data_IF_423978867269
#
_entry.id   IF_423978867269
#
_cell.length_a   1.000
_cell.length_b   1.000
_cell.length_c   1.000
_cell.angle_alpha   90.00
_cell.angle_beta   90.00
_cell.angle_gamma   90.00
#
_symmetry.space_group_name_H-M   'P 1'
#
loop_
_entity.id
_entity.type
_entity.pdbx_description
1 polymer ?
#
# COMPACT_ATOMS: atom_id res chain seq x y z
N UNK A 1 -14.09 4.22 16.36
CA UNK A 1 -12.75 5.86 15.82
C UNK A 1 -11.06 4.77 14.91
N UNK A 2 -10.85 4.22 15.32
CA UNK A 2 -10.21 3.16 14.74
C UNK A 2 -10.38 3.03 13.26
N UNK A 3 -12.13 2.25 12.67
CA UNK A 3 -12.10 2.17 11.46
C UNK A 3 -12.48 3.23 10.71
N UNK A 4 -13.41 4.29 11.44
CA UNK A 4 -13.17 5.51 10.76
C UNK A 4 -11.72 6.26 9.94
N UNK A 5 -10.78 6.35 10.79
CA UNK A 5 -9.89 6.48 10.16
C UNK A 5 -9.03 6.13 9.26
N UNK A 6 -9.11 4.73 8.82
CA UNK A 6 -8.83 3.49 7.55
C UNK A 6 -9.64 4.26 6.75
N UNK A 7 -11.19 4.22 6.97
CA UNK A 7 -12.04 4.63 5.68
C UNK A 7 -11.75 6.06 5.32
N UNK A 8 -12.15 7.49 6.18
CA UNK A 8 -11.22 8.58 5.83
C UNK A 8 -9.99 8.24 4.81
N UNK A 9 -8.98 7.52 5.31
CA UNK A 9 -7.61 7.54 4.01
C UNK A 9 -8.19 6.97 2.79
N UNK A 10 -8.67 5.83 2.86
CA UNK A 10 -9.54 5.35 1.83
C UNK A 10 -10.24 6.28 0.79
N UNK A 11 -11.03 6.99 1.36
CA UNK A 11 -12.16 8.15 0.77
C UNK A 11 -10.89 9.29 0.58
N UNK A 12 -9.99 9.80 0.77
CA UNK A 12 -9.36 10.67 0.23
C UNK A 12 -7.99 10.48 -0.61
N UNK A 13 -7.48 8.70 -0.46
CA UNK A 13 -6.83 8.53 -1.52
C UNK A 13 -7.23 8.19 -2.65
N UNK A 14 -9.12 7.77 -3.09
CA UNK A 14 -9.48 7.30 -4.17
C UNK A 14 -9.26 8.92 -4.50
N UNK A 15 -9.89 9.74 -3.97
CA UNK A 15 -10.64 11.90 -4.07
C UNK A 15 -8.90 12.42 -5.07
N UNK A 16 -7.81 12.03 -4.30
CA UNK A 16 -6.76 12.41 -4.98
C UNK A 16 -6.38 11.51 -6.29
N UNK A 17 -6.31 10.71 -6.66
CA UNK A 17 -6.62 10.17 -8.18
C UNK A 17 -7.44 10.32 -8.69
N UNK A 18 -8.54 11.43 -8.53
CA UNK A 18 -9.75 11.70 -9.50
C UNK A 18 -8.69 12.93 -9.48
N UNK A 19 -8.55 13.48 -11.15
CA UNK A 19 -7.84 14.66 -11.82
C UNK A 19 -8.52 16.47 -11.37
N UNK A 20 -9.85 16.11 -11.60
CA UNK A 20 -10.78 17.20 -10.97
C UNK A 20 -10.70 17.94 -9.55
N UNK A 21 -9.82 16.34 -8.94
CA UNK A 21 -10.17 16.66 -7.28
C UNK A 21 -8.86 17.56 -7.06
N UNK A 22 -7.51 17.07 -7.87
CA UNK A 22 -6.40 18.29 -7.89
C UNK A 22 -6.68 19.96 -8.70
N UNK A 23 -7.76 20.06 -8.97
CA UNK A 23 -7.88 21.94 -9.21
C UNK A 23 -8.67 22.41 -8.85
N UNK A 24 -8.41 23.61 -8.83
CA UNK A 24 -9.83 25.00 -8.92
C UNK A 24 -10.69 24.78 -9.75
N UNK A 25 -10.52 24.17 -11.39
CA UNK A 25 -11.27 23.97 -12.31
C UNK A 25 -11.74 22.88 -11.97
N UNK A 26 -12.29 22.29 -10.97
CA UNK A 26 -12.49 20.67 -10.56
C UNK A 26 -14.31 20.68 -11.80
N UNK A 27 -14.84 21.58 -11.69
CA UNK A 27 -16.18 21.55 -12.49
C UNK A 27 -15.97 22.31 -13.76
N UNK A 28 -14.74 22.28 -14.80
CA UNK A 28 -14.65 23.12 -15.78
C UNK A 28 -15.18 24.47 -15.70
N UNK A 29 -15.59 25.41 -14.58
CA UNK A 29 -16.19 26.29 -14.09
C UNK A 29 -15.71 27.46 -14.94
N UNK A 30 -14.37 27.18 -15.39
CA UNK A 30 -13.16 28.17 -16.14
C UNK A 30 -12.73 28.17 -17.44
N UNK A 31 -13.28 26.83 -17.94
CA UNK A 31 -13.14 26.37 -18.88
C UNK A 31 -14.00 25.88 -20.04
N UNK A 32 -15.11 26.88 -19.38
CA UNK A 32 -16.31 26.04 -20.36
C UNK A 32 -16.75 24.87 -20.53
N UNK A 33 -16.35 24.04 -19.32
CA UNK A 33 -16.95 22.55 -19.39
C UNK A 33 -17.48 22.43 -18.43
N UNK A 34 -18.79 23.34 -17.60
CA UNK A 34 -19.39 23.87 -16.70
C UNK A 34 -19.84 21.72 -15.96
N UNK A 35 -20.25 21.42 -14.88
CA UNK A 35 -20.85 20.48 -14.67
C UNK A 35 -20.17 19.07 -15.10
N UNK A 36 -18.61 19.02 -15.53
CA UNK A 36 -17.91 18.08 -15.70
C UNK A 36 -17.61 16.70 -14.80
N UNK A 37 -17.84 17.64 -13.84
CA UNK A 37 -17.19 16.67 -12.37
C UNK A 37 -18.20 15.43 -12.24
N UNK A 38 -19.24 15.91 -11.84
CA UNK A 38 -20.43 14.69 -12.34
C UNK A 38 -20.39 13.80 -13.07
N UNK A 39 -20.42 14.60 -14.59
CA UNK A 39 -20.18 13.18 -15.76
C UNK A 39 -19.41 12.47 -15.90
N UNK A 40 -18.34 12.97 -15.52
CA UNK A 40 -17.20 12.09 -15.42
C UNK A 40 -16.57 11.57 -14.13
N UNK A 41 -17.18 11.45 -13.02
CA UNK A 41 -16.79 11.06 -12.16
C UNK A 41 -18.15 9.62 -11.68
N UNK A 42 -19.24 9.88 -12.04
CA UNK A 42 -20.71 9.47 -11.47
C UNK A 42 -21.02 8.87 -12.60
N UNK A 43 -21.63 9.93 -13.97
CA UNK A 43 -22.52 9.19 -15.12
C UNK A 43 -21.34 8.46 -15.60
N UNK A 44 -20.08 8.74 -16.14
CA UNK A 44 -19.83 8.27 -16.72
C UNK A 44 -18.68 6.72 -16.12
N UNK A 45 -18.65 6.84 -15.30
CA UNK A 45 -17.94 5.52 -14.57
C UNK A 45 -19.13 4.64 -14.11
N UNK A 46 -20.29 5.34 -13.59
CA UNK A 46 -20.89 4.08 -13.17
C UNK A 46 -21.99 3.65 -14.64
N UNK A 47 -21.59 4.01 -15.90
CA UNK A 47 -21.43 2.86 -17.04
C UNK A 47 -20.73 2.30 -17.72
N UNK A 48 -19.32 2.74 -17.00
CA UNK A 48 -18.30 1.55 -17.58
C UNK A 48 -17.17 1.01 -16.87
N UNK A 49 -17.74 1.26 -15.14
CA UNK A 49 -16.84 0.56 -14.05
C UNK A 49 -16.49 -0.58 -14.36
N UNK A 50 -17.79 -1.33 -14.99
CA UNK A 50 -17.54 -2.86 -14.76
C UNK A 50 -16.43 -3.28 -16.22
N UNK A 51 -15.85 -2.92 -17.02
CA UNK A 51 -14.99 -2.40 -17.68
C UNK A 51 -13.63 -2.38 -17.24
N UNK A 52 -13.39 -1.86 -15.69
CA UNK A 52 -12.42 -1.75 -14.71
C UNK A 52 -11.41 -2.51 -14.58
N UNK A 53 -10.71 -3.19 -14.69
CA UNK A 53 -10.14 -4.72 -13.92
C UNK A 53 -9.03 -4.04 -13.02
N UNK A 54 -9.22 -4.38 -11.95
CA UNK A 54 -7.41 -3.80 -11.15
C UNK A 54 -7.27 -5.24 -10.61
N UNK A 55 -5.76 -5.11 -11.18
CA UNK A 55 -4.59 -6.13 -11.27
C UNK A 55 -4.14 -6.12 -9.83
N UNK A 56 -3.73 -7.62 -9.43
CA UNK A 56 -2.99 -7.53 -8.65
C UNK A 56 -1.67 -6.76 -8.21
N UNK A 57 -1.31 -6.04 -7.59
CA UNK A 57 0.20 -5.30 -7.03
C UNK A 57 0.70 -5.80 -6.22
N UNK A 58 2.02 -5.43 -5.95
CA UNK A 58 2.90 -5.88 -4.76
C UNK A 58 2.20 -4.47 -3.81
N UNK A 59 2.24 -4.52 -2.41
CA UNK A 59 2.43 -3.68 -1.57
C UNK A 59 3.55 -2.92 -1.53
N UNK A 60 4.04 -1.26 -1.09
CA UNK A 60 5.41 -0.86 -0.52
C UNK A 60 5.28 -0.10 0.71
N UNK A 61 6.75 -0.63 1.07
CA UNK A 61 6.60 0.41 2.47
C UNK A 61 7.07 1.70 1.78
N UNK A 62 6.50 2.88 2.47
CA UNK A 62 6.36 4.27 2.20
C UNK A 62 7.42 5.22 3.09
N UNK A 63 9.13 5.49 2.76
CA UNK A 63 9.66 5.92 3.87
C UNK A 63 8.89 7.49 4.40
N UNK A 64 8.44 8.12 2.95
CA UNK A 64 7.73 9.57 3.50
C UNK A 64 6.36 9.86 2.49
N UNK A 65 5.60 9.30 3.68
CA UNK A 65 4.07 9.37 3.11
C UNK A 65 3.77 10.71 2.51
N UNK A 66 4.33 11.65 3.10
CA UNK A 66 3.93 13.04 2.31
C UNK A 66 3.85 13.29 0.97
N UNK A 67 5.42 12.57 0.52
CA UNK A 67 6.19 13.16 -0.41
C UNK A 67 5.52 12.53 -1.39
N UNK A 68 5.16 10.85 -1.18
CA UNK A 68 4.49 9.61 -1.83
C UNK A 68 2.92 10.43 -2.28
N UNK A 69 1.95 11.55 -1.19
CA UNK A 69 1.19 11.66 -1.57
C UNK A 69 0.81 12.67 -2.47
N UNK A 70 1.68 14.02 -2.32
CA UNK A 70 1.98 14.77 -3.15
C UNK A 70 2.21 14.60 -4.62
N UNK A 71 3.15 13.63 -4.80
CA UNK A 71 3.71 12.89 -6.15
C UNK A 71 1.97 12.60 -7.23
N UNK A 72 1.38 11.66 -6.32
CA UNK A 72 0.02 11.19 -7.03
C UNK A 72 -0.95 12.13 -6.91
N UNK A 73 -0.78 13.27 -6.00
CA UNK A 73 -1.56 14.18 -6.40
C UNK A 73 -1.03 15.27 -7.43
N UNK A 74 -0.22 15.37 -7.88
CA UNK A 74 0.88 16.39 -9.02
C UNK A 74 0.66 15.34 -10.03
N UNK A 75 0.35 14.34 -10.03
CA UNK A 75 -0.02 12.93 -11.12
C UNK A 75 -1.26 13.10 -11.73
N UNK A 76 -1.82 13.20 -10.48
CA UNK A 76 -3.94 13.83 -11.25
C UNK A 76 -3.97 14.82 -11.65
N UNK A 77 -2.93 15.75 -11.32
CA UNK A 77 -3.70 17.02 -11.78
C UNK A 77 -3.11 17.01 -13.46
N UNK A 78 -1.64 16.68 -13.65
CA UNK A 78 -1.93 16.40 -14.77
C UNK A 78 -2.44 16.27 -16.34
N UNK A 79 -3.80 14.80 -15.70
CA UNK A 79 -5.01 14.44 -16.43
C UNK A 79 -5.69 15.51 -16.40
N UNK A 80 -6.00 16.91 -15.72
CA UNK A 80 -7.13 17.84 -15.17
C UNK A 80 -7.40 17.96 -16.95
N UNK A 81 -6.25 18.71 -18.10
CA UNK A 81 -6.90 19.44 -19.29
C UNK A 81 -7.36 18.29 -19.92
N UNK A 82 -6.53 16.89 -20.09
CA UNK A 82 -7.13 15.95 -20.81
C UNK A 82 -8.35 15.50 -20.72
N UNK A 83 -8.82 15.57 -19.41
CA UNK A 83 -10.39 15.30 -18.58
C UNK A 83 -11.42 16.52 -19.30
N UNK A 84 -10.57 18.02 -19.45
CA UNK A 84 -11.37 19.16 -20.61
C UNK A 84 -11.54 19.19 -21.69
N UNK A 85 -10.47 18.62 -22.17
CA UNK A 85 -10.35 18.13 -23.42
C UNK A 85 -11.14 16.91 -24.32
N UNK A 86 -11.65 15.74 -23.64
CA UNK A 86 -12.09 14.68 -23.56
C UNK A 86 -13.72 15.04 -23.83
N UNK A 87 -14.05 16.10 -22.86
CA UNK A 87 -15.42 16.53 -22.51
C UNK A 87 -15.53 17.69 -23.72
N UNK A 88 -14.88 18.44 -24.08
CA UNK A 88 -15.17 19.40 -25.22
C UNK A 88 -15.12 18.65 -26.76
N UNK A 89 -14.76 17.08 -27.12
CA UNK A 89 -14.65 16.68 -27.72
C UNK A 89 -15.90 15.97 -27.98
N UNK A 90 -16.18 15.22 -26.37
CA UNK A 90 -17.73 14.41 -26.64
C UNK A 90 -18.68 15.58 -26.71
N UNK A 91 -18.78 16.71 -25.97
CA UNK A 91 -19.96 17.60 -25.70
C UNK A 91 -20.07 18.25 -27.84
N UNK A 92 -21.61 18.63 -27.44
CA UNK A 92 -22.14 19.02 -28.93
C UNK A 92 -21.07 20.56 -29.27
N UNK A 93 -20.75 20.82 -30.78
CA UNK A 93 -20.59 22.06 -31.04
C UNK A 93 -20.59 22.97 -31.01
N UNK A 94 -22.05 23.15 -30.35
CA UNK A 94 -22.62 24.76 -29.68
C UNK A 94 -21.75 24.89 -28.18
N UNK A 95 -21.18 23.76 -27.71
CA UNK A 95 -20.68 23.81 -26.11
C UNK A 95 -21.68 23.22 -25.00
N UNK A 96 -21.19 22.67 -23.80
CA UNK A 96 -21.92 22.07 -23.07
C UNK A 96 -22.10 23.10 -21.62
N UNK A 97 -23.18 23.50 -21.37
CA UNK A 97 -23.10 24.84 -19.91
C UNK A 97 -23.84 23.89 -18.64
N UNK A 98 -23.80 22.47 -18.63
CA UNK A 98 -24.55 22.21 -17.57
C UNK A 98 -26.11 21.32 -17.56
N UNK A 99 -26.82 22.35 -18.78
CA UNK A 99 -28.23 22.20 -18.97
C UNK A 99 -28.22 22.09 -20.24
N UNK A 100 -29.16 21.20 -20.51
CA UNK A 100 -29.66 20.33 -21.94
C UNK A 100 -29.55 19.13 -22.34
N UNK A 101 -29.74 18.96 -23.48
CA UNK A 101 -29.53 17.35 -23.76
C UNK A 101 -27.77 17.33 -24.20
N UNK A 102 -27.80 16.19 -23.99
CA UNK A 102 -26.22 15.58 -24.43
C UNK A 102 -26.10 14.56 -25.83
N UNK A 103 -25.44 15.05 -26.55
CA UNK A 103 -25.77 13.84 -27.32
C UNK A 103 -25.26 12.23 -26.85
N UNK A 104 -26.03 11.68 -27.56
CA UNK A 104 -26.23 10.11 -27.42
C UNK A 104 -25.47 9.36 -27.23
N UNK A 105 -24.02 9.74 -27.42
CA UNK A 105 -22.96 8.75 -27.92
C UNK A 105 -22.06 9.52 -27.23
N UNK A 106 -22.33 10.58 -26.43
CA UNK A 106 -21.47 11.29 -25.75
C UNK A 106 -20.10 10.50 -24.13
N UNK A 107 -20.88 9.73 -23.65
CA UNK A 107 -20.12 9.31 -22.78
C UNK A 107 -19.39 8.29 -23.17
N UNK A 108 -19.88 7.91 -24.23
CA UNK A 108 -19.15 6.69 -25.15
C UNK A 108 -17.48 7.43 -25.53
N UNK A 109 -17.69 8.42 -25.90
CA UNK A 109 -16.71 9.19 -26.73
C UNK A 109 -15.71 10.20 -25.17
N UNK A 110 -16.65 9.94 -23.88
CA UNK A 110 -15.90 10.97 -23.14
C UNK A 110 -15.00 9.53 -22.55
N UNK A 111 -15.27 8.35 -22.67
CA UNK A 111 -14.86 7.23 -21.96
C UNK A 111 -13.72 6.55 -23.04
N UNK A 112 -13.67 6.58 -24.66
CA UNK A 112 -12.59 6.20 -25.57
C UNK A 112 -11.79 7.27 -24.95
N UNK A 113 -12.00 8.40 -24.77
CA UNK A 113 -10.61 9.67 -24.95
C UNK A 113 -9.78 9.32 -22.94
N UNK A 114 -10.89 8.91 -21.97
CA UNK A 114 -10.08 8.64 -20.82
C UNK A 114 -9.93 7.49 -20.40
N UNK A 115 -10.27 6.43 -20.83
CA UNK A 115 -10.76 5.09 -20.40
C UNK A 115 -9.13 4.91 -19.91
N UNK A 116 -7.79 5.40 -20.84
CA UNK A 116 -6.41 4.55 -20.79
C UNK A 116 -5.51 5.35 -19.20
N UNK A 117 -5.99 6.73 -19.11
CA UNK A 117 -5.60 7.28 -17.66
C UNK A 117 -6.30 6.73 -16.57
N UNK A 118 -8.43 6.94 -16.90
CA UNK A 118 -9.04 6.33 -15.51
C UNK A 118 -8.63 5.50 -15.10
N UNK A 119 -8.64 4.23 -15.90
CA UNK A 119 -8.47 2.86 -15.54
C UNK A 119 -6.84 2.45 -14.66
N UNK A 120 -5.81 3.33 -15.09
CA UNK A 120 -4.71 3.66 -14.58
C UNK A 120 -5.11 4.05 -12.90
N UNK A 121 -5.56 5.62 -13.02
CA UNK A 121 -5.99 6.17 -11.59
C UNK A 121 -6.46 5.05 -10.60
N UNK A 122 -7.40 4.49 -11.14
CA UNK A 122 -8.14 3.30 -10.11
C UNK A 122 -6.99 2.40 -9.94
N UNK A 123 -6.58 1.59 -10.63
CA UNK A 123 -5.06 0.68 -10.17
C UNK A 123 -4.14 1.38 -9.05
N UNK A 124 -4.24 2.56 -9.71
CA UNK A 124 -2.83 3.13 -8.86
C UNK A 124 -3.51 3.70 -7.49
N UNK A 125 -4.63 4.09 -7.01
CA UNK A 125 -5.57 4.57 -6.07
C UNK A 125 -5.66 3.25 -5.31
N UNK A 126 -5.60 2.26 -5.87
CA UNK A 126 -5.94 0.79 -4.71
C UNK A 126 -4.42 0.36 -4.27
N UNK A 127 -3.46 0.32 -5.10
CA UNK A 127 -2.21 0.25 -4.43
C UNK A 127 -1.37 1.52 -3.64
N UNK A 128 -2.16 2.20 -3.87
CA UNK A 128 -1.77 3.79 -2.97
C UNK A 128 -2.26 3.05 -1.61
N UNK A 129 -3.71 3.18 -1.65
CA UNK A 129 -3.94 2.53 -0.22
C UNK A 129 -3.52 1.48 0.77
N UNK A 130 -3.20 0.57 -0.14
CA UNK A 130 -3.01 -0.46 0.54
C UNK A 130 -1.37 -0.23 0.98
N UNK A 131 -0.65 0.61 0.14
CA UNK A 131 0.76 0.44 0.47
C UNK A 131 1.12 1.62 1.87
N UNK A 132 -0.22 2.55 1.85
CA UNK A 132 -0.08 3.56 3.18
C UNK A 132 -0.67 2.55 4.41
N UNK A 133 -1.71 1.79 3.90
CA UNK A 133 -2.19 0.74 5.33
C UNK A 133 -0.87 -0.20 5.52
N UNK A 134 -0.13 -0.55 4.71
CA UNK A 134 0.70 -1.27 5.18
C UNK A 134 2.14 -0.31 6.01
N UNK A 135 2.31 0.63 5.59
CA UNK A 135 3.13 1.59 6.26
C UNK A 135 2.85 1.61 7.98
N UNK A 136 1.58 1.96 7.64
CA UNK A 136 1.27 2.53 8.87
C UNK A 136 1.09 1.32 9.48
N UNK A 137 0.84 0.52 9.39
CA UNK A 137 0.76 -1.04 9.99
C UNK A 137 2.19 -1.43 10.19
N UNK A 138 3.10 -1.00 9.60
CA UNK A 138 4.96 -1.37 10.09
C UNK A 138 4.96 -0.25 11.06
N UNK A 139 4.74 0.74 10.44
CA UNK A 139 5.29 2.03 11.49
C UNK A 139 4.29 2.29 13.07
N UNK A 140 3.76 1.37 13.12
CA UNK A 140 3.23 1.01 14.58
C UNK A 140 3.24 -0.51 15.11
N UNK A 141 4.77 -0.63 14.69
CA UNK A 141 5.41 -1.46 15.44
C UNK A 141 4.76 -2.90 15.52
N UNK A 142 3.79 -3.40 14.44
CA UNK A 142 3.18 -4.54 14.11
C UNK A 142 4.07 -5.38 13.26
N UNK A 143 4.63 -4.71 12.29
CA UNK A 143 6.02 -5.66 11.61
C UNK A 143 7.35 -4.86 11.58
N UNK A 144 8.32 -5.38 12.13
CA UNK A 144 9.41 -5.05 11.66
C UNK A 144 9.66 -6.04 10.48
N UNK A 145 10.04 -5.39 8.92
CA UNK A 145 10.47 -6.02 8.12
C UNK A 145 12.00 -6.09 8.39
N UNK A 146 12.60 -7.09 8.52
CA UNK A 146 13.49 -7.76 8.98
C UNK A 146 13.60 -7.60 7.55
N UNK A 147 14.82 -6.80 7.03
CA UNK A 147 15.19 -7.23 5.68
C UNK A 147 15.86 -9.12 5.73
N UNK A 148 15.33 -10.07 5.29
CA UNK A 148 15.45 -10.90 5.75
C UNK A 148 16.72 -11.28 4.35
N UNK A 149 17.81 -11.34 4.97
CA UNK A 149 18.89 -11.77 3.93
C UNK A 149 19.34 -13.09 3.73
N UNK A 150 19.70 -13.42 2.32
CA UNK A 150 20.94 -15.05 2.33
C UNK A 150 21.84 -14.97 3.53
N UNK A 151 22.37 -14.96 4.75
CA UNK A 151 23.67 -15.67 5.51
C UNK A 151 24.11 -16.27 4.42
N UNK A 152 24.11 -17.05 3.46
CA UNK A 152 25.02 -17.67 2.78
C UNK A 152 24.62 -18.96 1.67
N UNK A 153 25.35 -19.40 0.78
CA UNK A 153 24.43 -21.10 0.66
C UNK A 153 24.73 -21.77 1.58
N UNK A 154 23.79 -23.04 1.14
CA UNK A 154 23.50 -24.31 2.34
C UNK A 154 22.07 -25.17 2.20
N UNK A 155 22.25 -25.98 2.44
CA UNK A 155 21.34 -27.04 2.94
C UNK A 155 21.06 -27.23 4.41
N UNK A 156 20.80 -26.44 5.19
CA UNK A 156 20.69 -26.77 6.50
C UNK A 156 19.89 -28.23 6.97
N UNK A 157 20.25 -28.91 7.72
CA UNK A 157 19.44 -30.14 7.79
C UNK A 157 18.61 -30.31 9.10
N UNK A 158 18.64 -29.03 9.93
CA UNK A 158 17.74 -28.87 10.64
C UNK A 158 17.03 -26.82 10.70
N UNK A 159 16.09 -27.08 11.32
CA UNK A 159 15.96 -25.84 11.69
C UNK A 159 16.12 -25.48 13.11
N UNK A 160 16.72 -24.06 12.72
CA UNK A 160 17.45 -23.19 13.98
C UNK A 160 17.58 -22.18 14.08
N UNK A 161 17.77 -21.50 15.53
CA UNK A 161 17.28 -20.02 16.11
C UNK A 161 19.03 -19.30 16.38
N UNK A 162 19.38 -18.86 15.81
CA UNK A 162 20.66 -18.33 16.80
C UNK A 162 20.40 -17.52 18.33
N UNK A 163 21.22 -17.13 18.89
CA UNK A 163 20.61 -15.98 19.88
C UNK A 163 21.31 -14.74 19.31
N UNK A 164 20.34 -13.44 18.81
CA UNK A 164 20.10 -12.67 18.51
C UNK A 164 21.71 -11.55 18.84
N UNK A 165 21.92 -10.61 17.91
CA UNK A 165 23.12 -9.82 18.76
C UNK A 165 22.81 -8.68 18.29
N UNK A 166 23.49 -7.73 19.01
CA UNK A 166 23.64 -7.94 20.09
C UNK A 166 22.39 -8.02 21.12
N UNK A 167 23.01 -9.32 22.58
CA UNK A 167 22.10 -9.31 23.32
C UNK A 167 23.07 -9.37 24.73
N UNK A 168 22.49 -7.64 25.55
CA UNK A 168 21.48 -7.44 25.53
C UNK A 168 21.55 -6.27 24.08
N UNK A 169 20.32 -5.86 24.00
CA UNK A 169 20.61 -4.54 22.54
C UNK A 169 19.87 -3.42 22.89
N UNK A 170 20.39 -2.69 22.38
CA UNK A 170 19.31 -1.00 21.64
C UNK A 170 19.72 -0.34 20.96
N UNK A 171 18.40 0.08 20.18
CA UNK A 171 17.30 -0.01 20.15
C UNK A 171 17.27 -1.66 19.11
N UNK A 172 18.12 -1.71 18.52
CA UNK A 172 18.71 -3.07 17.05
C UNK A 172 19.07 -3.68 17.44
N UNK A 173 18.80 -5.54 16.46
CA UNK A 173 19.37 -6.46 16.73
C UNK A 173 19.31 -7.30 15.40
N UNK A 174 20.29 -7.97 15.02
CA UNK A 174 20.28 -9.02 13.89
C UNK A 174 19.98 -10.69 14.60
N UNK A 175 18.53 -11.24 14.24
CA UNK A 175 18.67 -12.35 14.65
C UNK A 175 18.60 -13.13 13.53
N UNK A 176 19.89 -14.34 13.48
CA UNK A 176 20.19 -15.46 12.49
C UNK A 176 19.01 -16.72 12.48
N UNK A 177 18.77 -17.46 11.34
CA UNK A 177 18.02 -18.79 11.28
C UNK A 177 17.75 -19.49 10.34
N UNK A 178 17.57 -20.69 10.25
CA UNK A 178 17.66 -21.36 9.15
C UNK A 178 16.33 -22.26 8.93
N UNK A 179 16.23 -22.95 7.68
CA UNK A 179 15.19 -23.04 7.12
C UNK A 179 15.40 -24.85 6.70
N UNK A 180 15.44 -26.02 6.96
CA UNK A 180 15.63 -26.95 6.30
C UNK A 180 14.64 -27.65 5.75
N UNK A 181 13.57 -26.86 5.36
CA UNK A 181 12.30 -27.59 4.13
C UNK A 181 11.91 -26.55 3.86
N UNK A 182 11.34 -26.78 2.51
CA UNK A 182 10.37 -25.56 2.13
C UNK A 182 9.61 -25.20 2.59
N UNK A 183 8.57 -24.32 3.22
CA UNK A 183 7.18 -23.84 3.38
C UNK A 183 6.75 -22.61 4.14
N UNK A 184 5.73 -22.66 4.98
CA UNK A 184 5.25 -21.39 5.98
C UNK A 184 6.37 -21.60 6.83
N UNK A 185 6.47 -20.51 6.83
CA UNK A 185 8.00 -20.07 8.23
C UNK A 185 7.71 -18.77 8.92
N UNK A 186 7.59 -18.63 9.60
CA UNK A 186 6.91 -17.60 10.72
C UNK A 186 8.34 -17.42 11.54
N UNK A 187 8.53 -16.01 11.44
CA UNK A 187 9.58 -15.47 12.83
C UNK A 187 9.07 -14.13 13.92
N UNK A 188 8.68 -14.66 14.87
CA UNK A 188 7.50 -13.79 15.83
C UNK A 188 8.59 -13.33 17.12
N UNK A 189 7.81 -11.85 17.46
CA UNK A 189 8.43 -11.36 18.58
C UNK A 189 7.45 -11.17 19.48
N UNK A 190 7.67 -11.87 20.83
CA UNK A 190 6.65 -11.91 21.59
C UNK A 190 7.03 -11.21 23.25
N UNK A 191 6.31 -10.69 23.66
CA UNK A 191 6.60 -10.15 25.23
C UNK A 191 6.41 -11.33 25.89
N UNK A 192 7.08 -11.16 27.55
CA UNK A 192 6.98 -11.90 28.90
C UNK A 192 5.29 -12.82 28.93
N UNK A 193 4.46 -12.15 28.61
CA UNK A 193 3.33 -12.69 28.79
C UNK A 193 2.53 -13.01 27.36
N UNK A 194 3.37 -13.34 26.69
CA UNK A 194 2.83 -14.36 25.53
C UNK A 194 2.23 -13.54 24.59
N UNK A 195 2.45 -11.98 24.27
CA UNK A 195 1.80 -11.01 23.59
C UNK A 195 2.60 -10.68 22.36
N UNK A 196 2.09 -10.92 21.36
CA UNK A 196 3.16 -10.89 19.71
C UNK A 196 3.45 -9.39 20.01
N UNK A 197 4.45 -9.09 19.61
CA UNK A 197 4.97 -7.51 19.48
C UNK A 197 5.63 -7.45 18.40
N UNK A 198 5.75 -8.30 17.17
CA UNK A 198 6.60 -8.03 15.90
C UNK A 198 6.78 -9.32 15.12
N UNK A 199 6.42 -8.99 13.91
CA UNK A 199 6.62 -10.52 13.31
C UNK A 199 7.55 -10.14 12.25
N UNK A 200 8.94 -10.97 12.13
CA UNK A 200 9.77 -10.45 11.09
C UNK A 200 9.80 -10.98 9.79
N UNK A 201 8.94 -12.17 9.75
CA UNK A 201 8.51 -13.29 8.76
C UNK A 201 7.70 -13.86 8.70
N UNK A 202 6.82 -13.74 7.98
CA UNK A 202 5.53 -15.00 7.67
C UNK A 202 5.49 -14.87 6.25
N UNK A 203 5.90 -16.25 5.53
CA UNK A 203 5.88 -16.09 3.69
C UNK A 203 6.32 -17.98 4.08
N UNK A 204 6.23 -17.61 2.83
CA UNK A 204 6.99 -19.42 2.29
C UNK A 204 8.41 -18.75 1.85
N UNK A 205 9.48 -19.87 2.55
CA UNK A 205 10.47 -19.86 2.22
C UNK A 205 11.04 -21.32 1.65
N UNK A 206 12.06 -20.77 0.70
CA UNK A 206 13.00 -22.26 0.52
C UNK A 206 14.13 -22.55 1.58
N UNK A 207 14.73 -23.56 1.68
CA UNK A 207 15.73 -24.21 2.58
C UNK A 207 17.44 -22.78 2.30
N UNK A 208 17.59 -22.73 3.43
CA UNK A 208 18.55 -22.10 3.55
C UNK A 208 18.78 -21.02 5.21
N UNK A 209 19.76 -20.34 4.90
CA UNK A 209 20.08 -19.77 6.28
C UNK A 209 19.96 -18.15 5.90
N UNK A 210 19.39 -17.82 6.96
CA UNK A 210 18.88 -16.53 7.03
C UNK A 210 18.96 -15.43 8.17
N UNK A 211 19.16 -13.90 7.50
CA UNK A 211 18.91 -13.32 8.93
C UNK A 211 18.11 -12.26 8.53
N UNK A 212 17.61 -11.54 9.97
CA UNK A 212 16.47 -10.52 10.25
C UNK A 212 17.15 -9.64 10.96
N UNK A 213 16.63 -8.46 10.56
CA UNK A 213 17.14 -7.09 11.25
C UNK A 213 15.48 -6.86 12.01
N UNK A 214 16.10 -6.46 13.51
CA UNK A 214 14.61 -6.26 14.66
C UNK A 214 15.28 -4.91 14.93
N UNK A 215 14.18 -3.91 15.01
CA UNK A 215 14.49 -2.65 15.86
C UNK A 215 13.20 -2.57 16.87
N UNK A 216 13.33 -2.32 18.12
CA UNK A 216 12.83 -2.35 19.01
C UNK A 216 12.31 -0.65 19.31
N UNK A 217 12.70 0.39 18.98
CA UNK A 217 12.48 1.86 19.30
C UNK A 217 11.28 2.22 20.48
N UNK A 218 10.31 1.38 19.38
CA UNK A 218 8.97 1.83 19.83
C UNK A 218 8.61 0.95 21.69
N UNK A 219 9.40 -0.18 21.53
CA UNK A 219 9.15 -0.79 22.81
C UNK A 219 9.67 -0.48 24.16
N UNK A 220 8.99 -1.16 24.79
CA UNK A 220 9.32 -0.66 26.48
C UNK A 220 11.16 -1.48 26.75
N UNK A 221 11.83 -1.48 27.89
CA UNK A 221 13.04 -2.04 27.93
C UNK A 221 12.13 -3.31 29.11
N UNK A 222 13.11 -4.43 28.59
CA UNK A 222 11.92 -5.76 29.23
C UNK A 222 12.87 -6.99 28.48
N UNK A 223 12.11 -8.16 28.58
CA UNK A 223 12.43 -9.50 28.12
C UNK A 223 11.36 -9.62 26.82
N UNK A 224 12.45 -10.30 25.81
CA UNK A 224 11.01 -10.51 24.83
C UNK A 224 11.80 -11.92 24.17
N UNK A 225 11.05 -12.21 23.24
CA UNK A 225 10.90 -14.30 23.04
C UNK A 225 11.22 -14.26 21.98
N UNK A 226 12.12 -13.90 20.82
CA UNK A 226 11.77 -14.64 19.21
C UNK A 226 11.61 -16.61 19.34
N UNK A 227 10.47 -16.51 18.42
CA UNK A 227 9.70 -17.98 18.09
C UNK A 227 10.31 -17.71 16.54
N UNK A 228 10.84 -18.86 16.45
CA UNK A 228 11.23 -19.31 14.48
C UNK A 228 10.03 -20.54 14.43
N UNK A 229 9.00 -20.80 13.54
CA UNK A 229 8.43 -21.83 13.04
C UNK A 229 8.43 -22.08 11.62
N UNK A 230 8.60 -23.71 11.48
CA UNK A 230 8.67 -23.74 10.19
C UNK A 230 8.27 -25.43 10.24
N UNK A 231 7.24 -25.76 9.19
CA UNK A 231 7.51 -27.46 8.99
C UNK A 231 6.64 -27.58 10.22
N UNK A 232 5.85 -27.64 10.82
CA UNK A 232 5.36 -28.08 12.05
C UNK A 232 6.66 -28.23 13.71
N UNK A 233 7.98 -27.45 13.30
CA UNK A 233 8.66 -27.44 14.54
C UNK A 233 8.84 -26.12 15.35
N UNK A 234 9.01 -25.05 16.01
CA UNK A 234 9.53 -24.58 16.48
C UNK A 234 10.37 -24.55 17.63
N UNK A 235 11.35 -22.99 17.47
CA UNK A 235 12.34 -23.12 18.07
C UNK A 235 12.51 -21.60 19.13
N UNK A 236 12.80 -20.86 19.88
CA UNK A 236 12.33 -19.75 20.76
C UNK A 236 13.62 -19.59 21.78
N UNK A 237 14.11 -18.05 21.35
CA UNK A 237 15.05 -17.81 21.92
C UNK A 237 14.54 -16.05 22.72
N UNK A 238 15.10 -16.01 23.85
CA UNK A 238 15.20 -14.85 24.72
C UNK A 238 16.12 -13.72 24.44
N UNK A 239 15.55 -12.31 24.63
CA UNK A 239 16.53 -11.37 23.94
C UNK A 239 16.06 -10.05 25.16
N UNK A 240 17.14 -9.55 25.30
CA UNK A 240 16.71 -8.20 26.45
C UNK A 240 17.19 -7.19 25.60
N UNK A 241 15.94 -6.41 25.92
CA UNK A 241 15.95 -4.75 25.18
C UNK A 241 16.09 -3.76 26.54
N UNK A 242 17.09 -3.39 26.61
CA UNK A 242 17.99 -2.15 27.62
C UNK A 242 18.08 -0.96 26.25
N UNK A 243 17.08 0.20 27.63
CA UNK A 243 17.52 1.68 26.92
C UNK A 243 18.31 2.52 27.33
#
# INVERSE_FOLDING_TARGET
ARYQTASDLGHYVGDMHQPLHATGNYDGQFSGNKGIHSRYESTMMGKYIGSVSIVKDSVKYIKDPMTYIFGYILESNSYTDSVMAADRYAAPPSGYNGSGTLPTDYYQKLWERTAAYTKQRVQKATVALASLWYTAYINAGAFSIAQVRPAGPGHPAVLSLEQNYPNPFNPSTSISFAVAKAGRTSVEIFTADGRSVGVLVDQWMEPGRFRAEWNAASLPSGTYFCRLQAGGSSVTKKMLLLK
#
